data_IF_109622456805
#
_entry.id   IF_109622456805
#
_cell.length_a   1.000
_cell.length_b   1.000
_cell.length_c   1.000
_cell.angle_alpha   90.00
_cell.angle_beta   90.00
_cell.angle_gamma   90.00
#
_symmetry.space_group_name_H-M   'P 1'
#
loop_
_entity.id
_entity.type
_entity.pdbx_description
1 polymer ?
#
# COMPACT_ATOMS: atom_id res chain seq x y z
N UNK A 1 -32.93 -37.69 25.02
CA UNK A 1 -31.57 -37.83 24.64
C UNK A 1 -31.71 -37.03 23.30
N UNK A 2 -31.53 -36.01 22.71
CA UNK A 2 -31.77 -35.10 21.57
C UNK A 2 -31.83 -33.39 21.68
N UNK A 3 -31.84 -33.09 22.67
CA UNK A 3 -31.55 -31.73 22.91
C UNK A 3 -30.32 -30.78 22.97
N UNK A 4 -29.16 -31.87 22.93
CA UNK A 4 -27.84 -31.15 23.36
C UNK A 4 -27.04 -30.46 22.25
N UNK A 5 -27.36 -30.63 20.58
CA UNK A 5 -26.59 -30.66 19.69
C UNK A 5 -27.15 -29.32 18.78
N UNK A 6 -27.99 -28.32 19.68
CA UNK A 6 -28.27 -27.08 18.65
C UNK A 6 -27.95 -25.89 18.91
N UNK A 7 -27.04 -26.06 20.37
CA UNK A 7 -26.18 -24.84 20.86
C UNK A 7 -24.58 -24.72 20.03
N UNK A 8 -24.70 -25.66 19.04
CA UNK A 8 -22.44 -25.67 18.95
C UNK A 8 -23.42 -24.62 17.17
N UNK A 9 -24.29 -24.63 16.67
CA UNK A 9 -24.22 -23.93 15.35
C UNK A 9 -24.79 -22.43 15.34
N UNK A 10 -24.62 -21.93 16.59
CA UNK A 10 -24.92 -20.57 16.56
C UNK A 10 -23.39 -19.77 16.79
N UNK A 11 -22.36 -20.55 17.07
CA UNK A 11 -20.87 -19.87 17.06
C UNK A 11 -20.45 -19.58 16.00
N UNK A 12 -20.84 -20.08 15.02
CA UNK A 12 -20.26 -19.90 13.69
C UNK A 12 -20.62 -18.41 12.55
N UNK A 13 -21.46 -17.69 12.94
CA UNK A 13 -22.20 -16.88 12.39
C UNK A 13 -21.57 -15.50 12.85
N UNK A 14 -20.28 -15.46 13.74
CA UNK A 14 -20.10 -14.21 14.86
C UNK A 14 -18.74 -13.45 13.63
N UNK A 15 -17.79 -14.24 13.08
CA UNK A 15 -16.81 -14.10 12.43
C UNK A 15 -16.73 -13.40 11.27
N UNK A 16 -17.74 -12.74 10.18
CA UNK A 16 -17.75 -12.23 9.12
C UNK A 16 -18.11 -10.68 9.57
N UNK A 17 -17.06 -10.16 10.48
CA UNK A 17 -16.62 -8.50 10.87
C UNK A 17 -16.85 -8.05 9.11
N UNK A 18 -17.58 -7.29 8.67
CA UNK A 18 -17.17 -6.66 7.14
C UNK A 18 -15.95 -5.97 7.67
N UNK A 19 -14.79 -6.18 6.74
CA UNK A 19 -13.78 -5.49 7.11
C UNK A 19 -14.17 -3.78 6.80
N UNK A 20 -14.29 -3.20 8.13
CA UNK A 20 -14.08 -2.39 7.92
C UNK A 20 -13.30 -1.36 7.23
N UNK A 21 -13.84 -0.29 6.29
CA UNK A 21 -13.01 0.03 5.38
C UNK A 21 -12.47 1.49 5.99
N UNK A 22 -11.18 1.23 6.55
CA UNK A 22 -10.43 2.07 7.42
C UNK A 22 -10.26 3.22 6.38
N UNK A 23 -11.46 4.51 6.72
CA UNK A 23 -11.18 5.91 6.07
C UNK A 23 -9.82 6.59 6.58
N UNK A 24 -9.03 5.83 7.27
CA UNK A 24 -7.76 6.20 7.50
C UNK A 24 -6.51 5.79 6.51
N UNK A 25 -6.97 4.02 5.95
CA UNK A 25 -6.05 3.66 4.56
C UNK A 25 -6.36 4.61 3.90
N UNK A 26 -8.06 4.93 3.59
CA UNK A 26 -7.80 5.45 2.21
C UNK A 26 -7.31 6.83 1.76
N UNK A 27 -6.99 7.58 2.71
CA UNK A 27 -6.12 8.89 2.41
C UNK A 27 -4.46 8.64 2.16
N UNK A 28 -3.77 7.80 3.25
CA UNK A 28 -2.73 7.25 2.89
C UNK A 28 -2.28 6.18 1.78
N UNK A 29 -3.27 5.66 1.30
CA UNK A 29 -3.59 5.16 0.16
C UNK A 29 -3.24 5.95 -0.88
N UNK A 30 -4.00 6.62 -0.87
CA UNK A 30 -4.41 7.84 -1.95
C UNK A 30 -2.97 8.30 -2.45
N UNK A 31 -2.36 8.66 -1.16
CA UNK A 31 -0.91 9.37 -1.14
C UNK A 31 0.29 8.67 -1.61
N UNK A 32 -0.07 7.28 -1.39
CA UNK A 32 1.36 6.03 -1.89
C UNK A 32 0.42 6.26 -3.32
N UNK A 33 -0.64 5.91 -3.52
CA UNK A 33 -0.97 5.55 -4.85
C UNK A 33 -0.60 7.14 -6.58
N UNK A 34 -0.53 8.19 -5.77
CA UNK A 34 -0.32 9.41 -6.20
C UNK A 34 1.82 9.13 -6.37
N UNK A 35 2.38 8.86 -5.29
CA UNK A 35 3.50 9.18 -5.78
C UNK A 35 4.39 7.78 -5.80
N UNK A 36 3.41 6.52 -6.37
CA UNK A 36 4.26 5.45 -7.02
C UNK A 36 5.21 5.73 -8.04
N UNK A 37 4.77 6.58 -9.54
CA UNK A 37 5.64 6.80 -10.44
C UNK A 37 6.94 7.34 -10.05
N UNK A 38 6.68 8.40 -8.66
CA UNK A 38 8.00 9.23 -8.58
C UNK A 38 8.68 8.04 -7.42
N UNK A 39 8.14 7.14 -6.82
CA UNK A 39 8.98 5.67 -5.99
C UNK A 39 9.74 4.71 -6.93
N UNK A 40 8.93 4.92 -8.08
CA UNK A 40 9.28 3.98 -9.41
C UNK A 40 10.38 4.32 -9.95
N UNK A 41 10.27 5.82 -10.53
CA UNK A 41 11.59 6.79 -10.79
C UNK A 41 12.43 6.45 -9.94
N UNK A 42 12.66 6.76 -8.43
CA UNK A 42 13.69 6.92 -7.74
C UNK A 42 14.42 5.50 -7.48
N UNK A 43 13.80 4.43 -7.56
CA UNK A 43 14.58 3.20 -7.42
C UNK A 43 15.58 2.52 -8.88
N UNK A 44 14.52 3.01 -9.97
CA UNK A 44 15.03 2.65 -11.36
C UNK A 44 16.59 4.18 -12.20
N UNK A 45 16.47 4.97 -10.93
CA UNK A 45 17.47 5.69 -10.79
C UNK A 45 18.47 5.74 -9.81
N UNK A 46 18.21 4.57 -9.39
CA UNK A 46 19.53 4.00 -8.24
C UNK A 46 19.32 5.14 -6.67
N UNK A 47 18.22 6.22 -6.71
CA UNK A 47 18.09 7.45 -5.49
C UNK A 47 18.97 8.89 -5.78
N UNK A 48 19.44 8.80 -7.54
CA UNK A 48 19.78 9.91 -8.06
C UNK A 48 19.18 11.47 -8.05
N UNK A 49 17.68 10.93 -7.47
CA UNK A 49 17.12 12.41 -7.31
C UNK A 49 16.71 13.17 -6.15
N UNK A 50 18.06 12.59 -5.15
CA UNK A 50 18.72 13.08 -4.07
C UNK A 50 17.54 13.38 -3.03
N UNK A 51 17.75 13.79 -1.91
CA UNK A 51 17.15 13.81 -0.63
C UNK A 51 15.84 14.90 -0.66
N UNK A 52 14.95 14.87 -0.65
CA UNK A 52 13.44 15.21 -1.18
C UNK A 52 12.83 15.84 -2.44
N UNK A 53 13.46 14.68 -3.01
CA UNK A 53 12.48 14.68 -4.44
C UNK A 53 10.81 14.19 -3.89
N UNK A 54 10.78 13.38 -3.42
CA UNK A 54 9.49 12.74 -2.85
C UNK A 54 8.67 14.23 -2.11
N UNK A 55 9.15 14.90 -1.03
CA UNK A 55 8.48 16.08 -0.53
C UNK A 55 8.52 17.47 -1.52
N UNK A 56 9.13 17.42 -2.35
CA UNK A 56 8.85 18.22 -3.62
C UNK A 56 7.27 17.53 -4.13
N UNK A 57 7.27 16.67 -4.62
CA UNK A 57 5.80 15.80 -4.96
C UNK A 57 4.76 16.13 -3.96
N UNK A 58 5.01 15.84 -2.57
CA UNK A 58 4.28 16.28 -1.35
C UNK A 58 3.77 17.47 -1.51
N UNK A 59 4.63 18.68 -2.15
CA UNK A 59 4.17 20.44 -2.07
C UNK A 59 3.35 20.27 -3.44
N UNK A 60 3.14 19.52 -4.24
CA UNK A 60 2.84 19.58 -5.23
C UNK A 60 0.83 18.99 -4.98
N UNK A 61 1.12 18.82 -4.22
CA UNK A 61 -0.29 18.17 -4.08
C UNK A 61 -1.09 19.61 -2.87
N UNK A 62 -2.46 20.02 -3.59
CA UNK A 62 -3.01 21.16 -2.48
C UNK A 62 -3.98 20.45 -1.20
N UNK A 63 -3.87 21.24 -0.73
CA UNK A 63 -4.82 20.76 0.84
C UNK A 63 -4.40 19.55 1.73
N UNK A 64 -3.35 18.35 1.09
CA UNK A 64 -3.03 17.48 1.86
C UNK A 64 -1.38 17.14 2.47
N UNK A 65 -0.54 18.57 1.80
CA UNK A 65 0.90 18.44 1.87
C UNK A 65 1.31 18.00 3.25
N UNK A 66 0.76 18.33 4.51
CA UNK A 66 1.15 18.28 5.73
C UNK A 66 1.09 16.43 6.10
N UNK A 67 0.20 16.12 5.59
CA UNK A 67 -0.48 14.57 5.64
C UNK A 67 0.75 13.92 4.70
N UNK A 68 0.72 13.96 3.67
CA UNK A 68 1.79 13.80 2.54
C UNK A 68 3.20 13.94 3.04
N UNK A 69 3.59 14.71 4.04
CA UNK A 69 4.77 14.81 4.67
C UNK A 69 5.23 14.19 5.87
N UNK A 70 4.00 13.51 6.49
CA UNK A 70 4.23 12.55 7.75
C UNK A 70 4.19 11.63 7.22
N UNK A 71 3.40 11.15 5.58
CA UNK A 71 3.47 9.41 5.70
C UNK A 71 4.80 9.50 4.71
N UNK A 72 5.26 10.06 4.43
CA UNK A 72 6.91 10.06 4.20
C UNK A 72 7.90 9.46 5.25
N UNK A 73 7.47 9.97 5.88
CA UNK A 73 8.97 9.61 7.43
C UNK A 73 7.87 8.70 7.83
N UNK A 74 6.82 7.81 7.70
CA UNK A 74 6.46 6.56 8.03
C UNK A 74 6.60 5.55 7.35
N UNK A 75 6.42 5.91 5.94
CA UNK A 75 5.97 4.30 4.61
C UNK A 75 7.25 4.83 3.88
N UNK A 76 7.92 5.68 3.58
CA UNK A 76 8.93 4.91 2.26
C UNK A 76 9.96 4.12 2.91
N UNK A 77 10.79 4.54 4.12
CA UNK A 77 11.26 3.53 4.13
C UNK A 77 11.16 1.73 4.07
N UNK A 78 9.91 1.52 4.13
CA UNK A 78 9.00 0.12 4.26
C UNK A 78 8.96 -0.27 2.84
N UNK A 79 8.73 0.51 1.78
CA UNK A 79 8.15 0.80 0.79
C UNK A 79 9.73 0.50 -0.19
N UNK A 80 10.36 1.22 0.32
CA UNK A 80 11.79 1.23 -0.87
C UNK A 80 12.28 -0.64 -0.02
N UNK A 81 12.27 -0.65 1.05
CA UNK A 81 12.61 -2.00 1.25
C UNK A 81 12.05 -3.40 0.49
N UNK A 82 10.54 -3.43 0.30
CA UNK A 82 10.23 -4.16 -0.76
C UNK A 82 10.51 -4.14 -1.93
N UNK A 83 10.64 -2.97 -2.31
CA UNK A 83 11.28 -2.58 -3.63
C UNK A 83 12.33 -3.14 -3.77
N UNK A 84 13.72 -3.02 -2.94
CA UNK A 84 14.75 -3.45 -2.96
C UNK A 84 14.94 -5.00 -3.12
N UNK A 85 13.52 -5.62 -2.16
CA UNK A 85 14.08 -6.71 -2.08
C UNK A 85 13.40 -7.72 -3.21
N UNK A 86 12.75 -7.17 -4.32
CA UNK A 86 12.45 -8.07 -5.49
C UNK A 86 12.37 -7.03 -6.13
N UNK A 87 12.82 -6.91 -7.94
CA UNK A 87 12.86 -6.26 -8.98
C UNK A 87 11.85 -6.36 -9.61
N UNK A 88 10.72 -7.10 -9.19
CA UNK A 88 9.77 -7.17 -9.79
C UNK A 88 8.54 -6.56 -9.17
N UNK A 89 8.66 -6.30 -8.03
CA UNK A 89 7.85 -5.48 -7.53
C UNK A 89 7.61 -4.10 -7.98
N UNK A 90 6.16 -3.13 -7.88
CA UNK A 90 6.11 -2.09 -8.30
C UNK A 90 5.94 -1.21 -7.25
N UNK A 91 5.96 0.14 -7.17
CA UNK A 91 6.17 0.85 -6.31
C UNK A 91 4.65 0.79 -6.00
N UNK A 92 3.79 0.86 -6.45
CA UNK A 92 1.92 0.34 -6.52
C UNK A 92 1.77 -0.99 -5.74
N UNK A 93 2.68 -1.96 -6.46
CA UNK A 93 2.36 -3.31 -5.16
C UNK A 93 3.04 -3.24 -4.03
N UNK A 94 3.85 -2.75 -3.65
CA UNK A 94 4.67 -2.18 -2.57
C UNK A 94 3.65 -1.61 -1.48
N UNK A 95 3.24 -0.34 -2.30
CA UNK A 95 2.06 0.20 -1.82
C UNK A 95 0.96 -0.31 -1.04
N UNK A 96 0.25 -0.84 -1.92
CA UNK A 96 -0.92 -2.05 -1.53
C UNK A 96 -0.63 -2.77 -0.19
N UNK A 97 1.03 -3.53 -0.59
CA UNK A 97 1.26 -4.20 0.56
C UNK A 97 1.33 -3.93 2.02
N UNK A 98 2.11 -2.72 1.91
CA UNK A 98 2.48 -1.95 3.25
C UNK A 98 1.09 -1.47 4.12
N UNK A 99 0.12 -0.61 3.56
CA UNK A 99 -0.12 0.04 3.82
C UNK A 99 -2.01 -0.37 3.65
N UNK A 100 -2.00 -1.90 3.50
CA UNK A 100 -3.02 -2.48 3.00
C UNK A 100 -4.13 -1.90 2.46
N UNK A 101 -4.06 -1.46 0.88
CA UNK A 101 -4.69 -0.92 0.34
C UNK A 101 -5.36 -1.71 -0.25
N UNK A 102 -6.71 -1.21 -0.71
CA UNK A 102 -7.60 -2.39 -1.29
C UNK A 102 -6.92 -2.80 -2.79
N UNK A 103 -7.15 -3.59 -3.32
CA UNK A 103 -6.03 -4.52 -4.42
C UNK A 103 -6.65 -4.10 -5.81
N UNK A 104 -7.75 -3.10 -6.13
CA UNK A 104 -7.90 -2.76 -7.59
C UNK A 104 -7.24 -1.67 -8.13
N UNK A 105 -6.71 -0.71 -7.47
CA UNK A 105 -5.69 0.46 -8.02
C UNK A 105 -4.35 0.01 -8.61
N UNK A 106 -4.01 -1.17 -8.23
CA UNK A 106 -2.25 -1.36 -8.73
C UNK A 106 -2.35 -2.88 -9.20
N UNK A 107 -2.04 -2.50 -10.92
CA UNK A 107 -1.54 -3.28 -11.38
C UNK A 107 -0.44 -4.15 -11.28
N UNK A 108 0.06 -5.41 -11.31
CA UNK A 108 1.15 -5.75 -10.78
C UNK A 108 1.97 -5.35 -12.44
N UNK A 109 3.44 -4.66 -11.95
CA UNK A 109 4.23 -4.32 -13.46
C UNK A 109 4.66 -5.95 -14.15
N UNK A 110 4.59 -5.93 -15.16
CA UNK A 110 5.06 -7.03 -16.06
C UNK A 110 6.44 -6.29 -16.72
N UNK A 111 7.70 -6.57 -16.02
CA UNK A 111 8.58 -6.50 -16.11
C UNK A 111 9.44 -7.73 -17.29
N UNK A 112 10.10 -8.04 -18.01
CA UNK A 112 10.33 -9.15 -18.54
C UNK A 112 10.85 -10.01 -18.06
N UNK A 113 11.41 -9.78 -16.81
CA UNK A 113 12.27 -11.27 -16.22
C UNK A 113 11.11 -11.54 -14.88
N UNK A 114 9.62 -11.12 -14.68
CA UNK A 114 9.20 -11.39 -13.34
C UNK A 114 8.18 -12.58 -13.88
N UNK A 115 8.10 -13.33 -12.95
CA UNK A 115 7.22 -14.80 -13.06
C UNK A 115 5.62 -14.63 -12.87
N UNK A 116 5.11 -13.25 -12.50
CA UNK A 116 3.81 -13.50 -12.02
C UNK A 116 3.14 -12.36 -13.21
N UNK A 117 4.02 -12.33 -14.30
CA UNK A 117 3.13 -11.87 -15.38
C UNK A 117 2.62 -13.26 -16.44
#
# INVERSE_FOLDING_TARGET
>A
MKVLIVLAALCAFVYAKPQEKSLVGDVECDICHYLCPSLEDWVDKEGEQGEGWLEKECAKIPFIGKACDAWLEKNVDPILKLLEADECYSACFACDEVLKCGTDKCKPTCRANCPSC
#
